data_IF_760245130048
#
_entry.id   IF_760245130048
#
_cell.length_a   1.000
_cell.length_b   1.000
_cell.length_c   1.000
_cell.angle_alpha   90.00
_cell.angle_beta   90.00
_cell.angle_gamma   90.00
#
_symmetry.space_group_name_H-M   'P 1'
#
loop_
_entity.id
_entity.type
_entity.pdbx_description
1 polymer ?
#
# COMPACT_ATOMS: atom_id res chain seq x y z
N UNK A 1 10.76 15.81 -2.78
CA UNK A 1 11.61 14.73 -3.68
C UNK A 1 10.57 13.46 -3.68
N UNK A 2 10.31 13.36 -5.39
CA UNK A 2 9.69 11.84 -5.65
C UNK A 2 10.39 10.83 -5.92
N UNK A 3 9.50 9.69 -4.87
CA UNK A 3 10.11 8.21 -5.28
C UNK A 3 9.29 7.29 -5.17
N UNK A 4 9.75 6.18 -5.55
CA UNK A 4 9.21 5.13 -6.16
C UNK A 4 9.58 3.49 -5.55
N UNK A 5 8.32 3.17 -5.20
CA UNK A 5 9.04 1.95 -3.85
C UNK A 5 8.04 0.78 -4.68
N UNK A 6 8.60 0.07 -4.35
CA UNK A 6 8.23 -1.86 -5.15
C UNK A 6 7.77 -2.80 -4.12
N UNK A 7 6.71 -3.65 -3.73
CA UNK A 7 6.46 -3.99 -2.53
C UNK A 7 6.33 -5.88 -3.30
N UNK A 8 6.15 -6.87 -3.36
CA UNK A 8 6.17 -8.24 -3.84
C UNK A 8 5.45 -8.68 -1.99
N UNK A 9 3.95 -9.27 -2.46
CA UNK A 9 3.48 -9.95 -1.46
C UNK A 9 3.61 -11.33 -2.27
N UNK A 10 3.71 -12.20 -1.35
CA UNK A 10 3.87 -13.96 -1.84
C UNK A 10 2.71 -14.33 -0.74
N UNK A 11 2.24 -14.21 0.04
CA UNK A 11 1.46 -14.21 1.16
C UNK A 11 -0.23 -13.63 1.68
N UNK A 12 -1.04 -14.35 2.47
CA UNK A 12 -1.64 -13.50 2.81
C UNK A 12 -0.85 -12.80 4.12
N UNK A 13 -1.27 -11.65 4.12
CA UNK A 13 -0.79 -10.85 4.91
C UNK A 13 -0.99 -9.57 5.06
N UNK A 14 -0.65 -8.92 5.79
CA UNK A 14 -0.80 -6.98 6.52
C UNK A 14 0.98 -6.74 6.30
N UNK A 15 0.98 -5.65 5.18
CA UNK A 15 2.24 -4.86 4.80
C UNK A 15 2.24 -3.62 5.34
N UNK A 16 3.35 -3.04 5.71
CA UNK A 16 3.48 -2.15 5.87
C UNK A 16 4.14 -1.70 4.59
N UNK A 17 3.64 -0.77 3.97
CA UNK A 17 4.09 0.12 2.76
C UNK A 17 4.78 1.42 3.04
N UNK A 18 4.41 1.98 3.33
CA UNK A 18 4.83 3.48 3.80
C UNK A 18 5.09 3.33 5.49
N UNK A 19 6.41 3.25 6.17
CA UNK A 19 6.14 3.13 7.95
C UNK A 19 5.98 4.70 8.24
N UNK A 20 5.21 4.79 9.52
CA UNK A 20 5.10 5.84 9.80
C UNK A 20 6.71 6.28 10.58
N UNK A 21 7.04 7.78 10.39
CA UNK A 21 7.75 8.42 10.54
C UNK A 21 9.44 8.00 9.51
N UNK A 22 8.69 7.03 8.63
CA UNK A 22 9.84 6.48 7.75
C UNK A 22 10.79 7.38 7.14
N UNK A 23 11.24 6.93 6.21
CA UNK A 23 12.69 7.52 5.17
C UNK A 23 13.15 6.67 4.37
N UNK A 24 13.54 6.70 3.37
CA UNK A 24 13.52 6.67 1.83
C UNK A 24 15.08 6.30 1.84
N UNK A 25 15.54 5.09 1.12
CA UNK A 25 16.64 4.30 0.60
C UNK A 25 17.99 5.87 1.11
N UNK A 26 17.79 7.17 0.94
CA UNK A 26 19.10 7.65 0.94
C UNK A 26 18.94 8.42 2.38
N UNK A 27 17.44 8.34 3.53
CA UNK A 27 17.65 8.27 4.55
C UNK A 27 16.93 10.10 4.91
N UNK A 28 16.42 10.61 3.66
CA UNK A 28 15.11 11.26 3.60
C UNK A 28 14.32 11.43 4.50
N UNK A 29 13.72 11.51 5.26
CA UNK A 29 11.70 11.39 5.72
C UNK A 29 11.08 11.20 4.33
N UNK A 30 10.15 9.98 4.78
CA UNK A 30 8.84 9.88 3.37
C UNK A 30 8.07 10.76 4.05
N UNK A 31 7.26 11.45 2.26
CA UNK A 31 6.18 12.16 2.58
C UNK A 31 4.99 11.40 2.57
N UNK A 32 3.94 11.98 3.40
CA UNK A 32 2.82 11.39 3.25
C UNK A 32 2.19 11.83 1.97
N UNK A 33 2.73 12.26 0.92
CA UNK A 33 1.96 12.41 0.05
C UNK A 33 2.44 11.72 -1.56
N UNK A 34 1.22 10.99 -1.78
CA UNK A 34 0.85 9.57 -2.78
C UNK A 34 0.49 10.60 -4.02
N UNK A 35 1.42 10.11 -5.17
CA UNK A 35 0.84 10.51 -6.41
C UNK A 35 -0.20 9.53 -7.17
N UNK A 36 0.49 8.24 -7.08
CA UNK A 36 0.09 6.93 -7.55
C UNK A 36 0.13 5.80 -6.67
N UNK A 37 -0.75 4.74 -6.94
CA UNK A 37 -0.18 3.80 -6.05
C UNK A 37 -1.08 2.61 -7.88
N UNK A 38 -0.27 1.91 -7.11
CA UNK A 38 -0.45 0.65 -9.09
C UNK A 38 -0.12 -0.90 -7.87
N UNK A 39 -1.47 -1.65 -8.03
CA UNK A 39 -1.61 -2.82 -7.33
C UNK A 39 -2.28 -4.05 -8.26
N UNK A 40 -0.96 -4.79 -9.03
CA UNK A 40 -1.01 -5.69 -9.65
C UNK A 40 -1.19 -7.37 -9.34
N UNK A 41 -2.16 -7.95 -9.28
CA UNK A 41 -2.67 -8.99 -9.12
C UNK A 41 -2.26 -10.18 -10.19
N UNK A 42 -0.51 -10.80 -10.35
CA UNK A 42 0.02 -11.44 -11.57
C UNK A 42 -0.22 -12.97 -10.81
N UNK A 43 -1.42 -13.40 -9.91
CA UNK A 43 -1.58 -14.85 -10.03
C UNK A 43 -2.60 -15.57 -10.82
N UNK A 44 -1.94 -16.66 -11.24
CA UNK A 44 -2.30 -17.18 -12.62
C UNK A 44 -4.91 -17.53 -12.23
N UNK A 45 -4.84 -17.76 -10.71
CA UNK A 45 -6.10 -18.33 -10.78
C UNK A 45 -7.24 -17.14 -9.89
N UNK A 46 -5.95 -16.69 -8.87
CA UNK A 46 -7.03 -16.19 -7.63
C UNK A 46 -6.76 -14.72 -7.74
N UNK A 47 -8.50 -14.23 -7.45
CA UNK A 47 -8.27 -12.82 -7.02
C UNK A 47 -8.29 -12.90 -5.82
N UNK A 48 -8.24 -11.95 -5.31
CA UNK A 48 -7.49 -10.77 -4.01
C UNK A 48 -7.84 -10.09 -3.59
N UNK A 49 -8.65 -10.16 -2.16
CA UNK A 49 -8.89 -9.16 -1.88
C UNK A 49 -8.42 -8.15 -0.69
N UNK A 50 -8.81 -6.98 -0.84
CA UNK A 50 -7.08 -6.77 -0.31
C UNK A 50 -7.78 -5.22 0.36
N UNK A 51 -7.30 -4.53 1.55
CA UNK A 51 -7.85 -3.41 1.94
C UNK A 51 -6.43 -2.77 2.31
N UNK A 52 -6.54 -1.26 1.86
CA UNK A 52 -5.63 -0.22 1.97
C UNK A 52 -6.13 0.98 3.30
N UNK A 53 -5.23 0.77 4.28
CA UNK A 53 -5.90 1.63 5.61
C UNK A 53 -4.50 2.41 6.10
N UNK A 54 -4.66 3.35 6.96
CA UNK A 54 -3.89 4.27 7.84
C UNK A 54 -3.92 3.30 8.97
N UNK A 55 -2.72 3.09 9.93
CA UNK A 55 -2.53 2.31 10.68
C UNK A 55 -1.52 3.28 11.75
N UNK A 56 -2.28 3.81 12.88
CA UNK A 56 -1.29 4.83 13.57
C UNK A 56 -1.04 3.92 15.18
N UNK A 57 -0.81 2.63 15.15
CA UNK A 57 0.00 2.05 15.94
C UNK A 57 -1.17 1.66 17.29
N UNK A 58 -2.02 2.45 17.39
CA UNK A 58 -2.80 1.96 18.35
C UNK A 58 -4.22 1.32 18.53
N UNK A 59 -4.70 0.86 19.34
CA UNK A 59 -6.54 0.09 19.47
C UNK A 59 -7.18 1.30 18.90
N UNK A 60 -8.06 0.58 18.16
CA UNK A 60 -9.28 1.13 17.62
C UNK A 60 -9.47 1.11 15.86
N UNK A 61 -10.32 1.96 15.70
CA UNK A 61 -10.63 1.78 13.91
C UNK A 61 -9.42 2.81 13.37
N UNK A 62 -9.45 2.20 12.27
CA UNK A 62 -7.87 2.90 11.47
C UNK A 62 -9.05 3.56 10.07
N UNK A 63 -8.68 4.71 9.45
CA UNK A 63 -9.13 5.01 8.49
C UNK A 63 -8.94 3.74 7.21
N UNK A 64 -9.80 3.48 6.66
CA UNK A 64 -9.72 2.83 5.21
C UNK A 64 -10.27 3.69 4.17
N UNK A 65 -9.26 3.58 3.50
CA UNK A 65 -8.76 4.44 1.75
C UNK A 65 -9.78 3.47 0.91
N UNK A 66 -9.38 2.07 0.94
CA UNK A 66 -10.45 1.39 0.04
C UNK A 66 -9.90 -0.11 -0.03
N UNK A 67 -11.19 -0.80 -0.32
CA UNK A 67 -11.32 -1.87 -0.02
C UNK A 67 -11.90 -2.50 -1.11
N UNK A 68 -11.18 -3.86 -1.58
CA UNK A 68 -11.85 -4.03 -3.12
C UNK A 68 -11.16 -5.73 -3.42
N UNK A 69 -11.92 -6.02 -4.75
CA UNK A 69 -11.10 -7.47 -5.01
C UNK A 69 -10.84 -6.79 -6.58
N UNK A 70 -9.63 -7.41 -6.28
CA UNK A 70 -8.45 -7.61 -7.65
C UNK A 70 -8.51 -8.77 -8.41
N UNK A 71 -9.29 -9.04 -9.63
CA UNK A 71 -8.97 -10.28 -10.18
C UNK A 71 -7.94 -10.82 -10.59
N UNK A 72 -7.49 -12.12 -11.06
CA UNK A 72 -6.36 -12.70 -11.39
C UNK A 72 -6.15 -11.84 -12.57
N UNK A 73 -4.81 -11.50 -12.60
CA UNK A 73 -3.96 -11.02 -13.88
C UNK A 73 -4.84 -9.91 -14.03
N UNK A 74 -5.69 -8.99 -12.84
CA UNK A 74 -5.81 -7.47 -13.25
C UNK A 74 -5.12 -6.70 -12.45
N UNK A 75 -5.09 -5.28 -12.86
CA UNK A 75 -4.33 -3.94 -12.11
C UNK A 75 -5.06 -3.68 -11.24
N UNK A 76 -4.80 -2.71 -9.74
CA UNK A 76 -5.94 -1.94 -9.60
C UNK A 76 -5.01 -0.28 -9.99
N UNK A 77 -5.10 0.63 -10.21
CA UNK A 77 -4.18 2.07 -10.21
C UNK A 77 -5.34 3.30 -9.76
N UNK A 78 -4.42 3.61 -8.39
CA UNK A 78 -5.13 4.91 -7.82
C UNK A 78 -4.40 5.95 -8.18
N UNK A 79 -4.59 6.78 -9.33
CA UNK A 79 -3.94 7.80 -10.26
C UNK A 79 -4.89 8.71 -8.90
N UNK A 80 -4.61 9.29 -8.11
CA UNK A 80 -4.80 10.87 -7.52
C UNK A 80 -4.35 10.72 -6.10
N UNK A 81 -4.02 12.09 -6.28
CA UNK A 81 -2.84 12.51 -4.72
C UNK A 81 -3.62 12.00 -3.56
N UNK A 82 -3.13 11.25 -2.60
CA UNK A 82 -3.59 10.84 -1.20
C UNK A 82 -2.69 11.85 -0.50
N UNK A 83 -3.27 12.34 0.18
CA UNK A 83 -2.45 12.88 1.27
C UNK A 83 -2.67 12.51 2.85
N UNK A 84 -1.66 12.12 4.11
CA UNK A 84 -1.69 11.73 4.99
C UNK A 84 -0.50 12.07 6.04
N UNK A 85 -0.70 11.87 7.57
CA UNK A 85 0.18 12.34 8.06
C UNK A 85 0.67 11.28 8.54
N UNK A 86 2.05 11.15 8.14
CA UNK A 86 3.48 10.16 8.01
C UNK A 86 3.67 10.29 9.50
N UNK A 87 3.84 11.22 10.25
CA UNK A 87 4.54 11.46 11.78
C UNK A 87 3.44 10.17 12.80
N UNK A 88 1.77 10.40 12.04
CA UNK A 88 1.00 9.86 13.03
C UNK A 88 0.39 8.40 12.46
N UNK A 89 0.46 7.83 10.88
CA UNK A 89 0.13 6.66 10.85
C UNK A 89 0.78 5.47 9.39
N UNK A 90 0.93 4.81 9.69
CA UNK A 90 1.64 3.72 8.09
C UNK A 90 0.80 3.45 7.13
N UNK A 91 0.97 3.78 5.98
CA UNK A 91 0.18 2.89 4.84
C UNK A 91 0.44 2.05 5.14
N UNK A 92 -0.51 0.86 5.31
CA UNK A 92 -0.84 -1.08 5.83
C UNK A 92 -1.46 -1.53 3.94
N UNK A 93 -1.30 -2.38 3.78
CA UNK A 93 -2.11 -3.36 2.97
C UNK A 93 -2.27 -4.65 3.19
N UNK A 94 -3.36 -5.11 3.44
CA UNK A 94 -4.26 -6.23 4.03
C UNK A 94 -4.71 -7.09 2.81
N UNK A 95 -4.09 -8.20 2.49
CA UNK A 95 -4.30 -9.20 1.76
C UNK A 95 -4.81 -10.50 2.43
N UNK A 96 -6.00 -10.77 1.93
CA UNK A 96 -6.97 -11.72 2.26
C UNK A 96 -6.37 -12.96 1.61
N UNK A 97 -5.81 -13.66 0.46
CA UNK A 97 -5.49 -14.90 0.54
C UNK A 97 -3.91 -14.81 -0.24
N UNK A 98 -3.83 -16.36 -0.58
CA UNK A 98 -2.27 -16.49 -1.15
C UNK A 98 -1.57 -15.10 -2.18
N UNK A 99 -1.38 -14.58 -2.11
CA UNK A 99 -1.22 -13.40 -2.74
C UNK A 99 0.47 -13.83 -3.77
N UNK A 100 -0.20 -12.98 -4.99
CA UNK A 100 1.11 -12.41 -5.87
C UNK A 100 0.87 -11.41 -6.79
N UNK A 101 1.28 -10.41 -5.73
CA UNK A 101 1.04 -8.67 -5.79
C UNK A 101 2.08 -8.26 -6.04
N UNK A 102 2.03 -7.38 -6.97
CA UNK A 102 3.65 -6.25 -7.09
C UNK A 102 2.60 -5.22 -6.24
N UNK A 103 2.87 -4.12 -5.84
CA UNK A 103 2.71 -2.73 -5.27
C UNK A 103 3.95 -2.00 -6.19
N UNK A 104 3.27 -0.96 -6.11
CA UNK A 104 4.13 -0.01 -6.55
C UNK A 104 3.71 1.83 -6.23
N UNK A 105 4.25 2.63 -5.76
CA UNK A 105 4.09 3.46 -4.97
C UNK A 105 5.00 4.37 -5.51
N UNK A 106 3.86 5.78 -5.82
CA UNK A 106 5.08 7.06 -6.31
C UNK A 106 4.41 8.05 -5.11
N UNK A 107 5.76 8.26 -4.45
CA UNK A 107 5.34 9.33 -3.79
C UNK A 107 5.73 10.62 -4.46
N UNK A 108 5.19 11.64 -3.73
CA UNK A 108 5.93 13.49 -4.15
C UNK A 108 6.96 13.71 -3.10
#
# INVERSE_FOLDING_TARGET
MATITYEEISSAATTTLLAKDGSDSGGFPLSGELDQIVIVNHHDSDSNTIKLYLDDGGAGDDPTLLETVIPSRASLVLDHNIYFDINTYSLKLTTSSAANLTVIIYTI
#
